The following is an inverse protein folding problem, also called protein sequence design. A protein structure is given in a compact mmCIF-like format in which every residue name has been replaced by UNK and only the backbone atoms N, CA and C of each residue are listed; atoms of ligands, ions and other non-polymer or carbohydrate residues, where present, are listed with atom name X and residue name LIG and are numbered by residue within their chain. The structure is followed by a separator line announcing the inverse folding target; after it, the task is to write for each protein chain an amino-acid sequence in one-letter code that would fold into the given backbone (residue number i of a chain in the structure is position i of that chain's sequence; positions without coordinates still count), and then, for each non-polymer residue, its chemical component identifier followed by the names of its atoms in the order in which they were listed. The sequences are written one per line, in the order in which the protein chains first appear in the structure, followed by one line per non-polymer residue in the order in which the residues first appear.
data_IF_651129807363
#
_entry.id   IF_651129807363
#
_cell.length_a   1.000
_cell.length_b   1.000
_cell.length_c   1.000
_cell.angle_alpha   90.00
_cell.angle_beta   90.00
_cell.angle_gamma   90.00
#
_symmetry.space_group_name_H-M   'P 1'
#
loop_
_entity.id
_entity.type
_entity.pdbx_description
1 polymer ?
#
# COMPACT_ATOMS: atom_id res chain seq x y z
N UNK A 1 -7.34 -3.81 -6.28
CA UNK A 1 -6.63 -4.65 -7.19
C UNK A 1 -5.54 -4.88 -6.36
N UNK A 2 -3.91 -5.46 -6.95
CA UNK A 2 -2.79 -5.84 -5.67
C UNK A 2 -2.23 -4.08 -5.51
N UNK A 3 -2.38 -3.78 -4.51
CA UNK A 3 -1.46 -2.20 -3.79
C UNK A 3 0.32 -3.34 -3.18
N UNK A 4 1.15 -2.28 -3.16
CA UNK A 4 2.32 -2.56 -2.83
C UNK A 4 2.56 -2.74 -1.30
N UNK A 5 3.20 -3.83 -1.03
CA UNK A 5 3.77 -4.14 0.75
C UNK A 5 5.32 -3.96 0.78
N UNK A 6 5.22 -3.20 1.61
CA UNK A 6 7.05 -2.75 2.19
C UNK A 6 7.06 -2.37 3.79
N UNK A 7 8.68 -2.49 4.25
CA UNK A 7 8.83 -2.33 5.76
C UNK A 7 8.69 -0.63 5.43
N UNK A 8 8.61 0.14 6.36
CA UNK A 8 8.47 1.31 6.91
C UNK A 8 9.59 1.64 7.44
N UNK A 9 10.01 2.93 7.25
CA UNK A 9 11.20 3.69 8.35
C UNK A 9 10.61 3.53 10.10
N UNK A 10 11.26 3.16 10.67
CA UNK A 10 11.06 3.01 12.39
C UNK A 10 10.79 1.32 12.32
N UNK A 11 10.18 0.44 11.47
CA UNK A 11 9.81 -0.64 11.50
C UNK A 11 8.07 -1.08 11.13
N UNK A 12 8.16 -2.45 10.74
CA UNK A 12 6.93 -2.50 10.92
C UNK A 12 6.32 -3.13 9.40
N UNK A 13 4.80 -3.12 8.64
CA UNK A 13 4.83 -3.58 7.62
C UNK A 13 3.88 -2.23 7.32
N UNK A 14 3.43 -2.25 5.69
CA UNK A 14 2.77 -0.96 5.22
C UNK A 14 2.60 -1.63 4.02
N UNK A 15 0.98 -1.53 3.28
CA UNK A 15 0.36 -1.85 2.48
C UNK A 15 -0.22 -0.52 1.84
N UNK A 16 -0.42 -0.59 0.28
CA UNK A 16 -1.03 0.73 -0.29
C UNK A 16 -2.52 -0.12 -1.17
N UNK A 17 -3.73 -0.02 -1.14
CA UNK A 17 -4.53 -0.03 -1.21
C UNK A 17 -5.69 0.80 -2.34
N UNK A 18 -6.32 0.04 -3.20
CA UNK A 18 -7.35 0.69 -4.29
C UNK A 18 -8.56 0.58 -4.35
N UNK A 19 -9.82 1.50 -5.13
CA UNK A 19 -10.74 0.51 -5.12
C UNK A 19 -11.51 1.36 -4.82
N UNK A 20 -12.98 1.53 -4.36
CA UNK A 20 -14.15 2.56 -3.99
C UNK A 20 -12.84 3.76 -2.83
N UNK A 21 -12.49 3.76 -2.17
CA UNK A 21 -10.86 4.29 -1.60
C UNK A 21 -9.91 3.88 -1.82
N UNK A 22 -8.52 4.91 -1.86
CA UNK A 22 -7.35 4.75 -2.05
C UNK A 22 -6.59 5.13 -1.17
N UNK A 23 -5.51 4.22 -0.99
CA UNK A 23 -4.61 4.89 0.82
C UNK A 23 -3.33 3.78 0.64
N UNK A 24 -2.82 3.97 2.23
CA UNK A 24 -1.58 3.06 3.08
C UNK A 24 -2.17 2.78 3.88
N UNK A 25 -2.12 1.55 4.44
CA UNK A 25 -2.39 0.75 6.27
C UNK A 25 -0.97 0.41 6.65
N UNK A 26 -0.91 0.31 7.65
CA UNK A 26 0.01 0.08 8.67
C UNK A 26 -0.09 -0.81 9.62
N UNK A 27 0.74 -2.62 9.71
CA UNK A 27 0.37 -2.95 10.29
C UNK A 27 0.50 -2.22 12.06
N UNK A 28 -0.06 -2.44 12.78
CA UNK A 28 -0.14 -2.03 14.44
C UNK A 28 -0.64 -3.06 14.93
N UNK A 29 0.29 -3.18 15.89
CA UNK A 29 0.15 -4.34 16.93
C UNK A 29 -0.77 -5.99 15.79
N UNK A 30 -2.01 -6.04 15.93
CA UNK A 30 -2.90 -7.31 15.40
C UNK A 30 -3.62 -6.69 14.50
N UNK A 31 -3.67 -5.41 14.25
CA UNK A 31 -4.40 -5.20 13.49
C UNK A 31 -3.72 -3.77 12.49
N UNK A 32 -4.16 -3.75 11.61
CA UNK A 32 -3.77 -2.47 10.40
C UNK A 32 -4.04 -0.84 10.82
N UNK A 33 -4.07 0.32 10.75
CA UNK A 33 -4.22 1.73 10.90
C UNK A 33 -4.06 2.05 9.47
N UNK A 34 -5.03 2.86 9.21
CA UNK A 34 -4.85 3.73 8.29
C UNK A 34 -4.18 5.38 8.12
N UNK A 35 -3.33 5.28 7.36
CA UNK A 35 -2.13 6.49 7.30
C UNK A 35 -3.24 7.07 6.32
N UNK A 36 -3.51 7.40 5.78
CA UNK A 36 -3.89 7.41 4.48
C UNK A 36 -5.65 7.20 3.43
N UNK A 37 -6.22 7.82 3.51
CA UNK A 37 -7.76 7.46 2.73
C UNK A 37 -7.74 8.89 1.94
N UNK A 38 -7.86 8.11 0.67
CA UNK A 38 -8.62 8.66 -0.51
C UNK A 38 -10.13 8.39 -1.25
N UNK A 39 -10.29 9.35 -1.80
CA UNK A 39 -11.35 8.69 -2.43
C UNK A 39 -10.98 8.39 -3.99
N UNK A 40 -11.60 6.98 -4.36
CA UNK A 40 -10.79 6.25 -5.45
C UNK A 40 -11.41 7.15 -6.77
N UNK A 41 -10.67 6.74 -7.72
CA UNK A 41 -10.91 7.53 -9.20
C UNK A 41 -12.58 6.46 -9.36
N UNK A 42 -13.04 6.77 -9.26
CA UNK A 42 -15.25 6.61 -9.45
C UNK A 42 -15.29 6.54 -11.17
N UNK A 43 -15.51 5.16 -11.58
CA UNK A 43 -15.76 4.90 -13.03
C UNK A 43 -15.93 5.51 -13.91
N UNK A 44 -15.04 5.71 -14.66
CA UNK A 44 -15.09 7.16 -15.62
C UNK A 44 -14.33 6.00 -16.86
N UNK A 45 -14.93 5.81 -17.86
CA UNK A 45 -13.78 5.39 -18.97
C UNK A 45 -12.84 6.25 -19.64
N UNK A 46 -12.39 7.27 -18.88
CA UNK A 46 -11.31 8.00 -19.55
C UNK A 46 -9.81 8.07 -19.35
N UNK A 47 -9.52 7.23 -20.31
CA UNK A 47 -8.18 6.13 -20.04
C UNK A 47 -7.50 5.80 -19.26
N UNK A 48 -7.46 4.58 -19.18
CA UNK A 48 -5.96 3.79 -18.48
C UNK A 48 -4.81 4.03 -18.36
N UNK A 49 -4.51 5.23 -18.02
CA UNK A 49 -3.08 6.04 -17.62
C UNK A 49 -2.07 5.42 -16.70
N UNK A 50 -2.38 4.82 -15.85
CA UNK A 50 -1.59 4.48 -15.22
C UNK A 50 -2.10 3.31 -14.47
N UNK A 51 -1.53 2.12 -14.35
CA UNK A 51 -1.45 0.97 -13.22
C UNK A 51 -0.66 1.74 -12.04
N UNK A 52 -0.05 2.61 -11.70
CA UNK A 52 -0.53 3.23 -10.52
C UNK A 52 -1.02 4.09 -9.61
N UNK A 53 -1.07 2.97 -8.56
CA UNK A 53 -1.47 4.33 -7.10
C UNK A 53 -1.85 5.85 -7.94
N UNK A 54 -2.80 6.13 -6.93
CA UNK A 54 -2.68 7.58 -6.76
C UNK A 54 -1.85 8.22 -6.23
N UNK A 55 -1.04 9.23 -7.31
CA UNK A 55 0.13 10.33 -7.01
C UNK A 55 0.20 10.27 -5.22
N UNK A 56 -0.80 10.78 -4.89
CA UNK A 56 -0.82 11.19 -3.09
C UNK A 56 -0.37 10.14 -2.21
N UNK A 57 -0.92 8.89 -3.14
CA UNK A 57 -0.61 7.31 -2.62
C UNK A 57 0.47 7.60 -2.51
N UNK A 58 1.33 7.39 -3.92
CA UNK A 58 2.35 7.13 -3.80
C UNK A 58 3.71 7.80 -3.30
N UNK A 59 3.09 9.37 -3.34
CA UNK A 59 3.93 10.07 -2.14
C UNK A 59 4.18 9.51 -0.99
N UNK A 60 2.67 8.96 -0.52
CA UNK A 60 2.97 8.48 0.82
C UNK A 60 3.37 7.34 1.28
N UNK A 61 3.49 6.32 0.45
CA UNK A 61 4.24 4.87 0.34
C UNK A 61 6.16 5.82 0.19
N UNK A 62 6.54 6.56 -0.51
CA UNK A 62 8.06 6.83 -0.45
C UNK A 62 8.38 7.73 0.38
N UNK A 63 7.42 8.22 1.68
CA UNK A 63 7.56 9.32 2.75
C UNK A 63 8.08 8.10 3.93
N UNK A 64 7.17 6.78 3.75
CA UNK A 64 7.21 5.43 5.14
C UNK A 64 8.22 5.13 4.43
N UNK A 65 8.56 4.22 3.17
CA UNK A 65 8.88 3.37 3.19
C UNK A 65 10.59 2.94 3.30
N UNK A 66 11.15 2.61 3.82
CA UNK A 66 12.76 2.47 3.73
C UNK A 66 13.01 0.65 2.89
N UNK A 67 13.73 1.34 1.67
CA UNK A 67 13.80 0.75 0.66
C UNK A 67 12.93 0.12 -0.07
N UNK A 68 12.96 -1.32 -0.71
CA UNK A 68 12.01 -1.24 -2.07
C UNK A 68 11.08 -2.21 -1.73
N UNK A 69 9.51 -1.77 -2.64
CA UNK A 69 8.62 -2.85 -1.79
C UNK A 69 9.29 -4.14 -2.22
N UNK A 70 7.85 -5.00 -1.81
CA UNK A 70 8.69 -6.86 -1.93
C UNK A 70 7.94 -7.21 -3.00
N UNK A 71 8.67 -8.16 -3.60
CA UNK A 71 8.05 -8.68 -4.50
C UNK A 71 6.94 -9.70 -4.09
N UNK A 72 6.21 -10.28 -5.26
CA UNK A 72 5.42 -11.18 -4.52
C UNK A 72 5.59 -12.27 -4.00
N UNK A 73 6.81 -12.99 -3.98
CA UNK A 73 7.16 -13.77 -3.22
C UNK A 73 7.96 -13.33 -1.80
N UNK A 74 8.42 -12.37 -1.52
CA UNK A 74 8.36 -11.75 -0.19
C UNK A 74 7.40 -11.21 0.70
N UNK A 75 5.94 -10.43 -0.70
CA UNK A 75 4.78 -10.49 -0.10
C UNK A 75 4.12 -11.60 1.07
N UNK A 76 4.08 -13.03 0.28
CA UNK A 76 3.54 -13.98 0.55
C UNK A 76 4.21 -14.52 1.53
N UNK A 77 5.68 -14.43 1.88
CA UNK A 77 6.52 -15.02 3.06
C UNK A 77 6.64 -13.89 4.53
N UNK A 78 6.14 -12.41 4.02
CA UNK A 78 5.29 -11.65 5.03
C UNK A 78 4.10 -11.90 5.55
N UNK A 79 3.26 -12.46 4.57
CA UNK A 79 1.61 -13.05 4.96
C UNK A 79 1.94 -13.82 6.07
N UNK A 80 2.75 -15.76 5.16
CA UNK A 80 3.21 -16.48 6.27
C UNK A 80 3.75 -16.49 7.27
N UNK A 81 4.62 -15.27 7.12
CA UNK A 81 4.73 -14.98 9.21
C UNK A 81 4.10 -14.04 9.63
N UNK A 82 2.84 -13.82 9.38
CA UNK A 82 1.89 -13.09 9.86
C UNK A 82 1.97 -11.65 10.25
N UNK A 83 2.96 -10.96 9.40
CA UNK A 83 3.63 -10.00 9.19
C UNK A 83 3.92 -9.22 10.39
N UNK A 84 5.21 -10.61 10.60
CA UNK A 84 5.71 -10.16 12.30
C UNK A 84 7.13 -8.94 11.67
#
# INVERSE_FOLDING_TARGET
RSGLSFRRKGGGWCRSFDGQVAGVACREGAGWQVQQALPGAGATPAYRQASSSDVRVMATVEALIDGAPLDAAGEESARAAGWR
#
